data_IF_190100039846
#
_entry.id   IF_190100039846
#
_cell.length_a   1.000
_cell.length_b   1.000
_cell.length_c   1.000
_cell.angle_alpha   90.00
_cell.angle_beta   90.00
_cell.angle_gamma   90.00
#
_symmetry.space_group_name_H-M   'P 1'
#
loop_
_entity.id
_entity.type
_entity.pdbx_description
1 polymer ?
#
# COMPACT_ATOMS: atom_id res chain seq x y z
N UNK A 1 -3.02 27.60 -4.73
CA UNK A 1 -4.07 28.15 -6.46
C UNK A 1 -4.43 26.67 -7.78
N UNK A 2 -5.29 27.11 -7.56
CA UNK A 2 -6.01 25.69 -8.33
C UNK A 2 -5.73 25.68 -10.27
N UNK A 3 -4.63 24.97 -10.42
CA UNK A 3 -4.66 25.11 -11.82
C UNK A 3 -5.49 24.72 -12.72
N UNK A 4 -5.96 25.50 -13.70
CA UNK A 4 -7.15 25.37 -14.58
C UNK A 4 -7.19 24.91 -16.18
N UNK A 5 -6.13 24.47 -16.24
CA UNK A 5 -6.25 23.57 -17.51
C UNK A 5 -5.14 22.56 -17.66
N UNK A 6 -5.51 21.41 -18.72
CA UNK A 6 -4.69 20.25 -18.09
C UNK A 6 -3.06 20.55 -18.48
N UNK A 7 -2.87 21.65 -19.61
CA UNK A 7 -1.89 22.47 -20.21
C UNK A 7 -0.46 22.73 -19.23
N UNK A 8 -1.65 23.53 -18.53
CA UNK A 8 -0.56 24.28 -16.99
C UNK A 8 -0.23 23.01 -16.16
N UNK A 9 -0.93 22.13 -15.84
CA UNK A 9 -0.70 21.13 -14.81
C UNK A 9 0.25 20.29 -15.34
N UNK A 10 0.43 19.67 -16.91
CA UNK A 10 1.45 18.90 -16.90
C UNK A 10 2.70 20.12 -16.79
N UNK A 11 2.96 21.56 -16.98
CA UNK A 11 3.55 22.17 -16.38
C UNK A 11 4.40 22.23 -15.28
N UNK A 12 3.45 22.27 -14.57
CA UNK A 12 3.79 22.13 -12.69
C UNK A 12 4.45 20.69 -12.48
N UNK A 13 3.81 19.75 -12.96
CA UNK A 13 4.47 18.05 -12.56
C UNK A 13 5.70 18.31 -13.71
N UNK A 14 5.87 18.75 -14.79
CA UNK A 14 7.32 19.06 -15.15
C UNK A 14 8.30 19.79 -14.22
N UNK A 15 7.73 21.17 -14.09
CA UNK A 15 8.73 21.57 -12.64
C UNK A 15 9.45 20.53 -11.69
N UNK A 16 7.82 20.30 -11.09
CA UNK A 16 8.68 19.70 -9.92
C UNK A 16 9.11 17.94 -10.20
N UNK A 17 9.07 17.31 -11.22
CA UNK A 17 9.91 16.07 -11.53
C UNK A 17 11.36 16.72 -11.90
N UNK A 18 11.57 17.85 -12.71
CA UNK A 18 12.81 18.51 -12.55
C UNK A 18 13.78 18.78 -11.48
N UNK A 19 12.66 19.39 -10.20
CA UNK A 19 13.44 20.01 -9.17
C UNK A 19 14.18 18.75 -8.42
N UNK A 20 13.25 17.59 -8.50
CA UNK A 20 13.04 16.53 -7.33
C UNK A 20 14.21 15.78 -8.12
N UNK A 21 14.27 15.39 -9.45
CA UNK A 21 15.46 14.29 -9.84
C UNK A 21 16.71 14.66 -10.32
N UNK A 22 16.76 16.24 -10.75
CA UNK A 22 17.83 16.81 -10.98
C UNK A 22 18.64 17.61 -10.16
N UNK A 23 18.46 17.55 -9.01
CA UNK A 23 19.59 18.11 -7.76
C UNK A 23 21.20 17.26 -8.48
N UNK A 24 21.85 18.29 -7.79
CA UNK A 24 23.34 17.13 -7.88
C UNK A 24 23.09 16.13 -6.54
N UNK A 25 23.56 15.32 -7.04
CA UNK A 25 23.95 14.17 -6.06
C UNK A 25 24.26 14.28 -4.74
N UNK A 26 23.91 13.81 -3.51
CA UNK A 26 24.72 14.48 -2.28
C UNK A 26 26.43 14.28 -2.69
N UNK A 27 27.03 15.07 -2.66
CA UNK A 27 28.42 15.15 -1.90
C UNK A 27 28.90 14.54 -0.80
N UNK A 28 28.33 13.34 -0.11
CA UNK A 28 28.45 13.00 1.11
C UNK A 28 29.16 11.49 0.67
N UNK A 29 29.55 10.82 2.03
CA UNK A 29 29.70 9.79 1.82
C UNK A 29 28.11 8.89 1.56
N UNK A 30 28.71 7.99 0.64
CA UNK A 30 27.02 7.22 0.47
C UNK A 30 26.68 6.44 1.69
N UNK A 31 26.10 7.19 2.56
CA UNK A 31 25.48 6.15 4.47
C UNK A 31 25.26 5.25 3.70
N UNK A 32 25.26 3.83 4.07
CA UNK A 32 25.06 2.32 4.12
C UNK A 32 23.05 2.79 4.00
N UNK A 33 22.51 1.98 2.67
CA UNK A 33 20.93 2.22 3.19
C UNK A 33 20.90 1.55 4.61
N UNK A 34 19.36 2.57 5.08
CA UNK A 34 19.49 1.98 6.67
C UNK A 34 18.96 0.77 6.22
N UNK A 35 19.55 -0.33 7.60
CA UNK A 35 19.40 -1.53 7.60
C UNK A 35 17.64 -1.58 7.78
N UNK A 36 17.00 -1.90 6.91
CA UNK A 36 15.65 -2.72 6.77
C UNK A 36 15.37 -3.69 8.03
N UNK A 37 15.19 -2.88 9.01
CA UNK A 37 14.88 -4.83 10.07
C UNK A 37 14.04 -5.79 9.33
N UNK A 38 13.88 -6.59 9.46
CA UNK A 38 13.14 -7.82 9.14
C UNK A 38 11.57 -7.21 10.29
N UNK A 39 10.07 -7.29 9.80
CA UNK A 39 8.96 -6.97 10.45
C UNK A 39 9.15 -7.85 12.08
N UNK A 40 9.09 -7.31 12.94
CA UNK A 40 8.97 -8.01 14.10
C UNK A 40 7.98 -8.83 14.51
N UNK A 41 6.88 -8.75 14.10
CA UNK A 41 5.67 -9.54 14.09
C UNK A 41 5.94 -10.79 13.07
N UNK A 42 6.14 -11.72 14.04
CA UNK A 42 6.31 -13.62 13.55
C UNK A 42 4.88 -13.97 13.16
N UNK A 43 4.49 -14.07 11.77
CA UNK A 43 3.55 -14.90 11.75
C UNK A 43 3.54 -16.14 12.39
N UNK A 44 2.07 -16.34 12.65
CA UNK A 44 1.99 -17.75 13.36
C UNK A 44 2.36 -18.73 12.55
N UNK A 45 2.81 -20.01 12.78
CA UNK A 45 3.05 -20.89 11.41
C UNK A 45 2.09 -22.21 11.44
N UNK A 46 0.65 -21.22 12.55
CA UNK A 46 -0.31 -22.61 12.92
C UNK A 46 -1.49 -21.70 11.55
N UNK A 47 -2.59 -22.17 11.02
CA UNK A 47 -3.33 -21.90 10.04
C UNK A 47 -4.30 -20.49 10.73
N UNK A 48 -4.20 -19.84 9.55
CA UNK A 48 -5.08 -18.77 10.31
C UNK A 48 -6.37 -18.82 10.02
N UNK A 49 -6.58 -18.21 11.22
CA UNK A 49 -8.04 -18.31 12.21
C UNK A 49 -8.81 -17.30 11.96
N UNK A 50 -10.13 -17.48 11.77
CA UNK A 50 -11.16 -16.66 11.32
C UNK A 50 -11.25 -15.17 12.16
N UNK A 51 -10.82 -15.36 13.48
CA UNK A 51 -10.32 -13.34 13.82
C UNK A 51 -9.02 -13.02 13.73
N UNK A 52 -8.15 -13.65 12.95
CA UNK A 52 -6.86 -13.32 12.92
C UNK A 52 -6.95 -12.64 11.19
N UNK A 53 -8.01 -13.35 10.48
CA UNK A 53 -8.49 -12.25 8.90
C UNK A 53 -9.34 -11.40 9.37
N UNK A 54 -9.96 -11.44 10.06
CA UNK A 54 -11.01 -10.16 10.99
C UNK A 54 -10.26 -8.86 11.12
N UNK A 55 -8.62 -9.56 11.54
CA UNK A 55 -8.18 -8.44 12.61
C UNK A 55 -7.50 -7.81 11.75
N UNK A 56 -6.60 -8.89 10.45
CA UNK A 56 -5.78 -8.62 9.37
C UNK A 56 -6.91 -7.63 8.00
N UNK A 57 -8.03 -7.40 8.24
CA UNK A 57 -8.84 -6.70 7.67
C UNK A 57 -9.28 -5.17 7.88
N UNK A 58 -9.31 -4.84 8.64
CA UNK A 58 -9.42 -3.76 9.76
C UNK A 58 -8.89 -2.81 9.49
N UNK A 59 -7.05 -3.01 9.03
CA UNK A 59 -6.59 -1.44 9.21
C UNK A 59 -5.74 -1.54 8.07
N UNK A 60 -6.86 -1.97 6.81
CA UNK A 60 -6.42 -1.45 5.09
C UNK A 60 -6.98 -0.15 5.22
N UNK A 61 -5.89 0.89 4.41
CA UNK A 61 -6.36 1.95 4.29
C UNK A 61 -7.38 2.23 2.77
N UNK A 62 -8.49 2.95 3.22
CA UNK A 62 -9.30 3.32 2.60
C UNK A 62 -8.92 4.82 1.61
N UNK A 63 -9.20 4.67 0.73
CA UNK A 63 -8.78 5.48 -0.67
C UNK A 63 -7.50 5.36 -1.26
N UNK A 64 -7.14 4.42 -1.10
CA UNK A 64 -6.26 3.78 -1.61
C UNK A 64 -6.24 3.18 -2.89
N UNK A 65 -5.44 3.52 -4.41
CA UNK A 65 -5.65 2.49 -5.70
C UNK A 65 -5.86 0.82 -5.50
N UNK A 66 -6.83 0.76 -6.26
CA UNK A 66 -6.72 -0.94 -6.02
C UNK A 66 -6.04 -1.86 -6.47
N UNK A 67 -5.01 -3.03 -6.04
CA UNK A 67 -4.15 -3.71 -6.66
C UNK A 67 -4.52 -4.00 -8.36
N UNK A 68 -3.68 -4.92 -9.00
CA UNK A 68 -3.96 -5.43 -9.96
C UNK A 68 -5.37 -6.33 -10.23
N UNK A 69 -5.79 -6.93 -9.16
CA UNK A 69 -7.08 -7.49 -9.15
C UNK A 69 -8.52 -6.56 -8.81
N UNK A 70 -8.22 -5.07 -8.60
CA UNK A 70 -9.05 -4.51 -9.09
C UNK A 70 -10.04 -4.26 -7.75
N UNK A 71 -9.51 -5.00 -6.50
CA UNK A 71 -10.37 -4.61 -5.35
C UNK A 71 -9.74 -3.71 -4.52
N UNK A 72 -10.33 -3.17 -4.14
CA UNK A 72 -9.85 -2.04 -3.03
C UNK A 72 -10.26 -2.38 -1.42
N UNK A 73 -9.76 -1.24 -0.58
CA UNK A 73 -10.06 -2.21 0.64
C UNK A 73 -11.47 -1.73 1.52
N UNK A 74 -11.98 -1.04 0.86
CA UNK A 74 -13.74 -0.44 0.79
C UNK A 74 -14.46 -2.07 0.51
N UNK A 75 -14.16 -2.62 -0.59
CA UNK A 75 -14.70 -3.62 -0.90
C UNK A 75 -14.47 -4.58 -0.03
N UNK A 76 -13.36 -5.03 0.34
CA UNK A 76 -13.00 -6.20 1.74
C UNK A 76 -13.63 -5.75 2.53
N UNK A 77 -13.54 -4.51 2.76
CA UNK A 77 -14.51 -4.38 4.38
C UNK A 77 -15.85 -4.46 4.12
N UNK A 78 -16.66 -3.78 3.14
CA UNK A 78 -18.30 -3.99 3.43
C UNK A 78 -18.87 -5.14 2.48
N UNK A 79 -17.85 -6.28 2.60
CA UNK A 79 -18.37 -7.90 2.29
C UNK A 79 -18.51 -8.68 3.20
N UNK A 80 -18.35 -7.64 4.73
CA UNK A 80 -18.61 -8.38 6.09
C UNK A 80 -18.34 -9.77 6.27
N UNK A 81 -19.11 -11.10 7.21
CA UNK A 81 -19.03 -12.24 6.80
C UNK A 81 -18.96 -13.38 5.81
N UNK A 82 -19.70 -12.61 4.93
CA UNK A 82 -19.51 -13.59 3.59
C UNK A 82 -18.53 -13.78 3.40
N UNK A 83 -17.65 -12.36 3.17
CA UNK A 83 -16.16 -12.50 2.49
C UNK A 83 -15.24 -12.96 3.08
N UNK A 84 -15.30 -12.59 4.79
CA UNK A 84 -14.72 -12.95 5.73
C UNK A 84 -14.48 -14.98 5.79
N UNK A 85 -15.65 -15.12 5.70
CA UNK A 85 -15.72 -16.96 5.98
C UNK A 85 -15.00 -17.68 4.20
N UNK A 86 -14.85 -16.54 3.32
CA UNK A 86 -14.61 -16.81 2.18
C UNK A 86 -13.06 -16.93 2.07
N UNK A 87 -12.35 -15.86 2.60
CA UNK A 87 -10.95 -15.38 2.59
C UNK A 87 -10.50 -16.48 3.25
N UNK A 88 -11.01 -16.66 4.76
CA UNK A 88 -10.47 -18.07 5.54
C UNK A 88 -9.91 -19.26 4.90
N UNK A 89 -11.26 -20.07 3.99
CA UNK A 89 -11.43 -21.18 3.48
C UNK A 89 -10.06 -21.14 2.26
N UNK A 90 -10.39 -19.67 1.34
CA UNK A 90 -9.50 -19.55 0.54
C UNK A 90 -7.91 -19.71 1.33
N UNK A 91 -7.44 -19.12 1.83
CA UNK A 91 -6.03 -19.23 3.25
C UNK A 91 -5.95 -20.47 3.39
N UNK A 92 -6.67 -21.61 3.69
CA UNK A 92 -6.83 -22.79 4.19
C UNK A 92 -6.37 -23.87 2.98
N UNK A 93 -6.79 -22.95 2.04
CA UNK A 93 -6.08 -23.90 0.69
C UNK A 93 -4.98 -23.85 0.08
N UNK A 94 -3.79 -23.15 0.46
CA UNK A 94 -2.54 -22.78 -0.41
C UNK A 94 -1.72 -23.25 0.82
#
# INVERSE_FOLDING_TARGET
MFVRSSLERLERWKEFSEELYNHEQPQGLLADPPRIDPPTTTMPADEPTIEQVKTAMQPLRNGKAAGADHVTAEAIKTGGNVLLHRLHALLQTI
#
